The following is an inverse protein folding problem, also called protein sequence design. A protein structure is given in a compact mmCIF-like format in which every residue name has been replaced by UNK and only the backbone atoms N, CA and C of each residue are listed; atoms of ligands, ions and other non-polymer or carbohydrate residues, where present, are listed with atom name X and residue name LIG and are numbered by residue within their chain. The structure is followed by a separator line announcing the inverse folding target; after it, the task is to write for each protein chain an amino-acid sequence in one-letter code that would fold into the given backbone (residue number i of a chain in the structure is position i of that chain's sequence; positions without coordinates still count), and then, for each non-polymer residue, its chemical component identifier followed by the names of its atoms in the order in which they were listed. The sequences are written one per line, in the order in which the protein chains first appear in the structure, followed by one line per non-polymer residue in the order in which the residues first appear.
data_IF_393793502193
#
_entry.id   IF_393793502193
#
_cell.length_a   1.000
_cell.length_b   1.000
_cell.length_c   1.000
_cell.angle_alpha   90.00
_cell.angle_beta   90.00
_cell.angle_gamma   90.00
#
_symmetry.space_group_name_H-M   'P 1'
#
loop_
_entity.id
_entity.type
_entity.pdbx_description
1 polymer ?
#
# COMPACT_ATOMS: atom_id res chain seq x y z
N UNK A 1 0.75 17.16 -9.63
CA UNK A 1 0.07 16.67 -7.59
C UNK A 1 -1.42 17.04 -7.60
N UNK A 2 -1.99 16.36 -6.60
CA UNK A 2 -3.51 16.64 -6.79
C UNK A 2 -3.90 17.26 -5.20
N UNK A 3 -4.37 17.77 -5.19
CA UNK A 3 -4.85 18.37 -3.70
C UNK A 3 -5.80 17.44 -2.92
N UNK A 4 -6.29 17.97 -1.74
CA UNK A 4 -6.70 17.61 -0.87
C UNK A 4 -8.33 16.85 -1.43
N UNK A 5 -9.00 15.16 -0.82
CA UNK A 5 -9.89 14.91 -1.23
C UNK A 5 -10.27 14.92 -2.58
N UNK A 6 -9.43 14.22 -2.86
CA UNK A 6 -9.32 13.74 -4.57
C UNK A 6 -9.20 12.06 -5.00
N UNK A 7 -10.05 11.49 -4.10
CA UNK A 7 -9.65 10.14 -4.58
C UNK A 7 -8.06 9.13 -4.39
N UNK A 8 -7.07 9.73 -4.12
CA UNK A 8 -5.56 9.35 -3.47
C UNK A 8 -5.73 7.88 -2.83
N UNK A 9 -6.13 7.96 -1.40
CA UNK A 9 -6.22 6.71 -1.10
C UNK A 9 -6.63 5.28 -1.47
N UNK A 10 -8.29 6.26 -2.19
CA UNK A 10 -9.35 5.04 -2.87
C UNK A 10 -8.11 4.67 -4.27
N UNK A 11 -7.92 5.63 -4.83
CA UNK A 11 -6.79 5.07 -6.19
C UNK A 11 -5.45 4.05 -5.49
N UNK A 12 -5.16 4.13 -4.57
CA UNK A 12 -3.72 3.57 -3.90
C UNK A 12 -4.55 1.85 -3.28
N UNK A 13 -5.70 2.01 -2.33
CA UNK A 13 -6.35 0.64 -2.24
C UNK A 13 -6.53 -0.14 -3.27
N UNK A 14 -7.21 1.28 -4.77
CA UNK A 14 -7.54 0.16 -5.82
C UNK A 14 -6.15 -0.84 -6.35
N UNK A 15 -5.55 0.10 -6.50
CA UNK A 15 -4.05 -0.67 -7.14
C UNK A 15 -3.62 -1.80 -6.61
N UNK A 16 -3.53 -1.30 -4.96
CA UNK A 16 -3.49 -2.71 -3.87
C UNK A 16 -4.54 -3.41 -4.55
N UNK A 17 -5.76 -3.36 -4.53
CA UNK A 17 -6.29 -4.73 -4.51
C UNK A 17 -6.44 -5.40 -5.88
N UNK A 18 -6.11 -4.80 -7.48
CA UNK A 18 -5.78 -5.50 -8.48
C UNK A 18 -4.45 -5.89 -8.46
N UNK A 19 -4.08 -5.62 -7.73
CA UNK A 19 -2.50 -6.63 -7.84
C UNK A 19 -2.65 -7.68 -6.67
N UNK A 20 -3.39 -7.86 -5.55
CA UNK A 20 -3.77 -9.16 -4.63
C UNK A 20 -4.41 -10.01 -5.24
N UNK A 21 -5.66 -9.24 -6.01
CA UNK A 21 -6.39 -10.36 -6.94
C UNK A 21 -5.94 -10.94 -8.49
N UNK A 22 -5.05 -10.42 -8.60
CA UNK A 22 -5.01 -10.30 -10.49
C UNK A 22 -5.75 -10.47 -11.96
N UNK A 23 -6.94 -9.38 -10.81
CA UNK A 23 -7.86 -8.66 -11.79
C UNK A 23 -7.83 -7.50 -12.20
N UNK A 24 -7.03 -7.11 -13.25
CA UNK A 24 -6.38 -6.42 -13.91
C UNK A 24 -7.71 -6.00 -14.82
N UNK A 25 -8.41 -4.71 -15.02
CA UNK A 25 -9.15 -4.20 -16.55
C UNK A 25 -8.42 -4.21 -17.45
N UNK A 26 -9.25 -3.83 -18.62
CA UNK A 26 -8.18 -4.16 -19.78
C UNK A 26 -7.86 -2.92 -20.21
N UNK A 27 -8.20 -1.84 -19.32
CA UNK A 27 -7.79 -0.51 -20.04
C UNK A 27 -6.26 -0.67 -18.91
N UNK A 28 -6.06 -1.24 -18.19
CA UNK A 28 -4.41 -1.42 -17.28
C UNK A 28 -3.40 -1.65 -18.11
N UNK A 29 -2.52 -0.35 -17.86
CA UNK A 29 -1.27 -0.29 -18.94
C UNK A 29 -0.25 -0.22 -17.71
N UNK A 30 -0.11 -0.31 -16.41
CA UNK A 30 0.68 -0.51 -15.01
C UNK A 30 1.16 -1.92 -15.33
N UNK A 31 2.15 -1.97 -14.30
CA UNK A 31 2.83 -3.42 -13.99
C UNK A 31 1.36 -4.20 -13.75
N UNK A 32 1.57 -5.11 -14.30
CA UNK A 32 0.95 -6.44 -13.94
C UNK A 32 1.77 -7.63 -13.34
N UNK A 33 1.24 -8.02 -12.73
CA UNK A 33 1.88 -9.63 -11.73
C UNK A 33 1.08 -10.82 -11.99
N UNK A 34 1.62 -11.70 -12.40
CA UNK A 34 1.65 -13.19 -12.99
C UNK A 34 1.17 -14.10 -11.63
N UNK A 35 1.37 -13.88 -10.76
CA UNK A 35 1.92 -14.23 -9.79
C UNK A 35 1.06 -13.91 -8.39
N UNK A 36 0.73 -14.66 -7.73
CA UNK A 36 0.08 -14.13 -6.10
C UNK A 36 1.54 -13.46 -5.05
N UNK A 37 0.95 -12.23 -4.96
CA UNK A 37 1.87 -11.41 -4.46
C UNK A 37 1.95 -11.18 -2.89
N UNK A 38 2.93 -10.47 -3.12
CA UNK A 38 3.62 -10.24 -1.25
C UNK A 38 3.23 -8.62 -1.12
N UNK A 39 2.83 -7.55 -0.75
CA UNK A 39 1.99 -6.14 -0.45
C UNK A 39 2.51 -5.84 0.89
N UNK A 40 3.33 -4.38 1.04
CA UNK A 40 2.37 -3.76 1.93
C UNK A 40 1.35 -2.66 1.88
N UNK A 41 1.16 -2.17 2.64
CA UNK A 41 -0.50 -0.74 2.48
C UNK A 41 0.24 -0.20 4.04
N UNK A 42 1.10 1.16 3.77
CA UNK A 42 1.53 2.09 4.72
C UNK A 42 0.75 3.01 5.20
N UNK A 43 0.62 3.57 6.34
CA UNK A 43 0.19 5.18 6.68
C UNK A 43 0.74 5.46 7.80
N UNK A 44 0.45 6.71 8.37
CA UNK A 44 1.33 7.61 9.79
C UNK A 44 1.29 6.69 10.68
N UNK A 45 -0.01 6.55 11.34
CA UNK A 45 -0.36 5.84 12.57
C UNK A 45 -0.80 4.45 12.40
N UNK A 46 -0.90 3.63 13.46
CA UNK A 46 -1.72 2.34 13.56
C UNK A 46 -3.00 2.77 13.40
N UNK A 47 -3.52 4.06 13.79
CA UNK A 47 -5.08 4.33 14.35
C UNK A 47 -5.08 4.97 12.41
N UNK A 48 -4.82 5.01 12.26
CA UNK A 48 -4.88 5.50 10.82
C UNK A 48 -4.70 4.83 9.33
N UNK A 49 -4.17 3.50 9.84
CA UNK A 49 -4.05 2.39 8.93
C UNK A 49 -5.51 1.76 9.26
N UNK A 50 -5.57 1.72 10.66
CA UNK A 50 -6.83 0.71 10.88
C UNK A 50 -8.30 1.85 10.44
N UNK A 51 -8.35 2.72 10.56
CA UNK A 51 -9.69 3.54 10.52
C UNK A 51 -9.63 4.11 8.62
N UNK A 52 -8.57 4.09 8.34
CA UNK A 52 -8.41 4.23 6.73
C UNK A 52 -8.17 3.10 5.55
N UNK A 53 -7.30 3.09 5.84
CA UNK A 53 -6.40 1.75 5.21
C UNK A 53 -6.74 0.24 4.83
N UNK A 54 -7.60 0.00 6.68
CA UNK A 54 -7.86 -1.29 6.22
C UNK A 54 -9.37 -1.25 6.26
N UNK A 55 -10.33 0.40 6.28
CA UNK A 55 -11.38 0.57 5.76
C UNK A 55 -11.85 0.22 4.49
N UNK A 56 -10.81 1.03 3.54
CA UNK A 56 -10.66 0.71 2.43
C UNK A 56 -10.45 -0.41 1.53
N UNK A 57 -9.88 -1.51 2.03
CA UNK A 57 -9.52 -2.56 1.64
C UNK A 57 -10.40 -3.67 2.14
N UNK A 58 -10.81 -3.29 3.20
CA UNK A 58 -12.11 -5.06 3.91
C UNK A 58 -13.00 -4.18 3.84
N UNK A 59 -13.53 -2.84 4.12
CA UNK A 59 -14.96 -2.63 4.48
C UNK A 59 -14.82 -2.07 5.92
N UNK A 60 -15.90 -1.32 6.01
CA UNK A 60 -16.40 -1.02 7.33
C UNK A 60 -16.03 -2.41 8.40
N UNK A 61 -15.83 -2.11 9.80
CA UNK A 61 -15.82 -3.14 10.84
C UNK A 61 -17.48 -3.75 10.76
N UNK A 62 -18.72 -3.10 10.91
CA UNK A 62 -19.85 -3.79 10.88
C UNK A 62 -20.02 -4.89 9.41
N UNK A 63 -19.13 -4.46 8.72
CA UNK A 63 -19.40 -4.96 7.24
C UNK A 63 -18.27 -5.79 6.66
N UNK A 64 -17.78 -6.48 7.17
CA UNK A 64 -16.09 -7.06 6.28
C UNK A 64 -16.60 -7.39 4.98
N UNK A 65 -16.10 -7.04 4.26
CA UNK A 65 -16.25 -7.67 2.89
C UNK A 65 -16.61 -6.90 1.72
N UNK A 66 -16.88 -5.55 2.23
CA UNK A 66 -17.56 -4.57 1.59
C UNK A 66 -16.61 -3.73 1.05
N UNK A 67 -15.43 -4.03 1.26
CA UNK A 67 -14.00 -2.86 0.86
C UNK A 67 -13.88 -3.13 -0.28
N UNK A 68 -12.52 -2.89 -1.34
CA UNK A 68 -12.38 -3.01 -2.46
C UNK A 68 -12.10 -4.20 -2.82
N UNK A 69 -11.45 -5.18 -1.74
CA UNK A 69 -10.82 -6.33 -1.85
C UNK A 69 -12.32 -6.82 -2.00
N UNK A 70 -13.22 -8.17 -2.59
CA UNK A 70 -14.40 -8.35 -2.61
C UNK A 70 -14.06 -9.96 -1.35
N UNK A 71 -15.20 -9.48 -0.73
CA UNK A 71 -14.84 -10.54 0.56
C UNK A 71 -15.17 -11.76 0.43
N UNK A 72 -15.36 -12.10 -1.11
CA UNK A 72 -15.06 -13.58 -1.41
C UNK A 72 -13.87 -13.96 -1.57
N UNK A 73 -13.13 -13.28 -1.85
CA UNK A 73 -11.94 -13.49 -2.30
C UNK A 73 -10.97 -13.66 -1.00
N UNK A 74 -11.44 -13.05 0.04
CA UNK A 74 -10.49 -13.20 1.28
C UNK A 74 -9.93 -14.69 1.92
N UNK A 75 -9.26 -14.87 1.97
CA UNK A 75 -9.10 -16.29 2.23
C UNK A 75 -9.11 -16.36 3.98
N UNK A 76 -8.18 -15.69 4.45
CA UNK A 76 -7.62 -15.24 5.98
C UNK A 76 -7.42 -13.92 6.10
N UNK A 77 -7.33 -13.98 7.42
CA UNK A 77 -6.80 -12.32 7.72
C UNK A 77 -6.33 -12.55 9.70
N UNK A 78 -5.37 -12.15 9.93
CA UNK A 78 -4.42 -11.84 11.36
C UNK A 78 -4.59 -10.94 11.97
N UNK A 79 -4.96 -10.67 12.91
CA UNK A 79 -4.72 -9.39 14.28
C UNK A 79 -3.21 -9.04 14.55
N UNK A 80 -3.25 -7.84 15.02
CA UNK A 80 -2.27 -7.39 15.16
C UNK A 80 -2.67 -7.16 16.98
N UNK A 81 -1.21 -7.86 17.25
CA UNK A 81 -1.07 -7.55 18.47
C UNK A 81 -1.07 -6.31 19.42
N UNK A 82 -2.03 -6.57 20.20
CA UNK A 82 -2.29 -5.44 21.49
C UNK A 82 -2.72 -4.15 20.60
N UNK A 83 -3.31 -4.20 19.30
CA UNK A 83 -4.67 -3.24 19.01
C UNK A 83 -5.75 -3.74 18.43
N UNK A 84 -6.79 -3.35 19.80
CA UNK A 84 -7.70 -3.69 18.83
C UNK A 84 -8.54 -3.65 17.54
N UNK A 85 -8.63 -4.98 16.99
CA UNK A 85 -9.99 -4.41 16.17
C UNK A 85 -8.76 -4.26 14.55
N UNK A 86 -7.35 -4.20 15.02
CA UNK A 86 -6.50 -3.91 13.95
C UNK A 86 -6.18 -5.40 13.24
N UNK A 87 -6.41 -5.41 12.09
CA UNK A 87 -5.61 -6.33 10.76
C UNK A 87 -4.29 -6.09 10.79
N UNK A 88 -3.42 -7.27 11.08
CA UNK A 88 -1.84 -7.12 10.46
C UNK A 88 -1.97 -7.29 9.28
N UNK A 89 -2.21 -8.59 8.60
CA UNK A 89 -2.29 -9.25 7.40
C UNK A 89 -3.36 -9.64 6.58
N UNK A 90 -3.92 -9.72 5.73
CA UNK A 90 -5.23 -9.86 4.45
C UNK A 90 -4.35 -10.81 3.52
N UNK A 91 -5.38 -11.88 3.23
CA UNK A 91 -5.10 -13.25 2.65
C UNK A 91 -5.44 -13.14 1.21
N UNK A 92 -5.88 -12.70 0.23
CA UNK A 92 -6.35 -12.64 -0.83
C UNK A 92 -6.62 -14.11 -1.82
N UNK A 93 -6.95 -14.68 -2.51
CA UNK A 93 -7.07 -15.51 -3.30
C UNK A 93 -6.81 -14.79 -4.64
N UNK A 94 -5.41 -15.40 -5.45
CA UNK A 94 -5.43 -14.67 -7.18
C UNK A 94 -5.29 -15.20 -8.20
N UNK A 95 -5.63 -14.98 -8.88
CA UNK A 95 -6.38 -15.71 -10.30
C UNK A 95 -4.95 -16.58 -10.89
N UNK A 96 -4.39 -16.73 -10.55
CA UNK A 96 -2.82 -18.03 -10.62
C UNK A 96 -3.33 -19.08 -9.90
N UNK A 97 -4.36 -19.01 -9.05
CA UNK A 97 -4.71 -20.04 -8.08
C UNK A 97 -3.54 -20.07 -6.60
N UNK A 98 -2.88 -19.00 -6.71
CA UNK A 98 -2.18 -19.02 -5.62
C UNK A 98 -2.66 -18.05 -4.11
N UNK A 99 -2.09 -17.69 -3.12
CA UNK A 99 -2.56 -16.92 -2.25
C UNK A 99 -1.72 -15.68 -2.35
N UNK A 100 -2.36 -14.11 -2.23
CA UNK A 100 -1.47 -13.19 -2.43
C UNK A 100 -1.80 -12.38 -0.67
N UNK A 101 -0.70 -11.74 -0.17
CA UNK A 101 -0.76 -10.81 1.09
C UNK A 101 -0.46 -9.49 1.04
N UNK A 102 -1.70 -8.89 2.06
CA UNK A 102 -1.20 -7.68 1.90
C UNK A 102 -0.92 -7.03 3.79
N UNK A 103 0.36 -7.01 4.03
CA UNK A 103 0.60 -6.61 5.52
C UNK A 103 -0.14 -5.17 6.01
N UNK A 104 -0.72 -4.74 6.87
CA UNK A 104 -0.49 -3.03 7.01
C UNK A 104 0.69 -2.72 8.17
N UNK A 105 0.99 -1.89 8.04
CA UNK A 105 2.35 -1.34 8.64
C UNK A 105 2.15 0.45 8.77
N UNK A 106 2.47 0.45 9.89
CA UNK A 106 2.53 2.52 9.75
C UNK A 106 3.82 2.62 10.44
N UNK A 107 4.29 3.82 9.78
CA UNK A 107 5.24 4.55 10.00
C UNK A 107 5.54 5.51 11.66
N UNK A 108 4.92 5.21 12.31
CA UNK A 108 4.83 4.39 13.61
C UNK A 108 5.28 3.88 14.57
N UNK A 109 5.93 2.31 13.88
CA UNK A 109 6.74 1.52 14.43
C UNK A 109 7.70 1.77 13.72
N UNK A 110 8.65 2.80 13.47
CA UNK A 110 9.78 2.75 13.03
C UNK A 110 10.02 2.18 11.68
N UNK A 111 11.24 2.74 11.35
CA UNK A 111 11.77 2.04 9.82
C UNK A 111 12.41 0.33 10.18
N UNK A 112 12.54 -0.15 10.91
CA UNK A 112 13.16 -1.32 11.43
C UNK A 112 11.84 -2.40 11.25
N UNK A 113 10.74 -1.87 11.27
CA UNK A 113 9.37 -2.37 11.09
C UNK A 113 9.34 -3.18 9.64
N UNK A 114 10.27 -2.35 8.41
CA UNK A 114 10.42 -2.33 7.45
C UNK A 114 11.44 -3.17 6.93
N UNK A 115 12.35 -4.03 7.73
CA UNK A 115 13.44 -5.02 7.19
C UNK A 115 12.93 -6.42 7.18
N UNK A 116 13.78 -6.97 6.22
CA UNK A 116 13.80 -8.44 6.14
C UNK A 116 12.73 -9.37 4.99
N UNK A 117 11.79 -8.32 4.47
CA UNK A 117 11.12 -8.83 3.87
C UNK A 117 11.50 -8.36 2.08
N UNK A 118 11.48 -9.55 1.08
CA UNK A 118 11.05 -8.64 -0.20
C UNK A 118 9.64 -8.75 -0.92
N UNK A 119 8.92 -7.84 -1.05
CA UNK A 119 8.07 -8.15 -1.64
C UNK A 119 7.23 -7.00 -3.39
N UNK A 120 6.27 -7.92 -3.27
CA UNK A 120 5.63 -7.25 -5.07
C UNK A 120 5.47 -6.02 -5.04
N UNK A 121 4.75 -5.47 -4.17
CA UNK A 121 3.94 -3.94 -4.29
C UNK A 121 4.20 -3.48 -3.01
N UNK A 122 4.26 -1.84 -2.86
CA UNK A 122 4.15 -1.28 -1.75
C UNK A 122 3.51 -0.31 -2.05
N UNK A 123 1.94 0.06 -0.99
CA UNK A 123 1.65 1.60 -0.84
C UNK A 123 2.18 1.61 0.22
N UNK A 124 2.51 3.56 -0.10
CA UNK A 124 2.42 4.07 0.98
C UNK A 124 1.11 4.95 1.33
N UNK A 125 0.39 5.27 1.88
CA UNK A 125 -1.10 6.34 1.95
C UNK A 125 0.04 7.31 2.90
N UNK A 126 -0.22 8.67 2.82
CA UNK A 126 0.57 9.91 2.86
C UNK A 126 1.98 9.40 3.37
N UNK A 127 2.83 10.88 3.24
CA UNK A 127 4.23 10.83 3.12
C UNK A 127 5.23 10.20 4.22
N UNK A 128 5.99 9.31 4.20
CA UNK A 128 6.77 8.78 5.05
C UNK A 128 7.81 9.89 5.12
N UNK A 129 8.40 9.47 6.74
CA UNK A 129 10.29 9.79 6.79
C UNK A 129 11.12 9.22 5.38
N UNK A 130 12.37 9.74 4.83
CA UNK A 130 13.01 9.19 3.66
C UNK A 130 13.66 7.87 4.35
N UNK A 131 13.95 7.28 4.79
CA UNK A 131 14.54 6.20 6.00
C UNK A 131 13.50 5.06 5.43
N UNK A 132 11.84 5.02 5.92
CA UNK A 132 10.93 4.07 5.33
C UNK A 132 10.88 4.13 3.78
N UNK A 133 10.79 5.51 3.16
CA UNK A 133 10.12 5.64 1.91
C UNK A 133 11.61 4.55 1.07
N UNK A 134 12.72 4.64 1.56
CA UNK A 134 13.87 4.06 1.08
C UNK A 134 13.80 2.31 0.96
N UNK A 135 13.60 2.17 2.33
CA UNK A 135 13.36 1.05 2.86
C UNK A 135 12.40 0.28 1.67
N UNK A 136 10.90 0.49 1.54
CA UNK A 136 10.13 0.18 0.86
C UNK A 136 10.44 0.11 -0.38
N UNK A 137 10.97 0.94 -1.17
CA UNK A 137 11.54 0.62 -2.54
C UNK A 137 12.11 -0.36 -2.51
N UNK A 138 13.57 -0.44 -1.85
CA UNK A 138 14.77 -1.30 -1.64
C UNK A 138 14.22 -2.86 -1.61
N UNK A 139 12.95 -2.68 -0.76
CA UNK A 139 12.39 -4.49 -0.55
C UNK A 139 11.47 -4.66 -2.07
N UNK A 140 11.25 -3.39 -2.82
CA UNK A 140 10.66 -4.25 -4.21
C UNK A 140 11.51 -4.41 -4.86
N UNK A 141 12.96 -3.40 -5.09
CA UNK A 141 13.90 -3.83 -5.94
C UNK A 141 14.10 -5.51 -6.28
N UNK A 142 13.97 -6.18 -4.97
CA UNK A 142 14.33 -7.51 -5.32
C UNK A 142 13.76 -8.43 -6.28
N UNK A 143 12.32 -8.09 -6.22
CA UNK A 143 11.16 -8.58 -6.97
C UNK A 143 11.07 -8.44 -8.76
N UNK A 144 11.59 -7.21 -8.74
CA UNK A 144 10.97 -6.58 -9.62
C UNK A 144 9.88 -5.63 -9.63
N UNK A 145 9.48 -4.97 -8.43
CA UNK A 145 8.43 -4.67 -7.77
C UNK A 145 8.21 -3.40 -8.09
N UNK A 146 7.03 -2.79 -7.40
CA UNK A 146 6.80 -1.82 -7.61
C UNK A 146 6.02 -0.82 -6.60
N UNK A 147 6.55 0.57 -5.86
CA UNK A 147 5.97 1.58 -5.31
C UNK A 147 5.16 2.22 -5.43
N UNK A 148 4.04 2.57 -4.98
CA UNK A 148 3.45 4.10 -5.10
C UNK A 148 3.47 4.59 -3.97
N UNK A 149 2.94 6.35 -4.05
CA UNK A 149 2.85 7.11 -2.77
C UNK A 149 1.81 7.66 -3.12
N UNK A 150 0.71 8.01 -2.14
CA UNK A 150 -0.34 8.72 -2.40
C UNK A 150 -0.33 9.39 -1.16
N UNK A 151 -0.01 11.09 -1.30
CA UNK A 151 0.15 12.04 -0.37
C UNK A 151 -0.43 13.02 -0.92
N UNK A 152 -0.72 14.40 -0.13
CA UNK A 152 -0.30 15.54 -0.20
C UNK A 152 0.86 16.30 0.19
N UNK A 153 1.23 16.87 -0.57
CA UNK A 153 3.01 17.72 -0.62
C UNK A 153 2.13 18.81 0.58
N UNK A 154 2.47 18.88 1.92
CA UNK A 154 1.96 19.69 3.07
C UNK A 154 3.06 20.41 3.30
N UNK A 155 4.24 19.45 3.63
CA UNK A 155 5.67 19.86 3.88
C UNK A 155 6.90 20.33 2.52
N UNK A 156 5.86 21.00 1.57
CA UNK A 156 6.40 21.40 0.44
C UNK A 156 7.69 20.38 -0.33
N UNK A 157 8.74 20.79 -0.56
CA UNK A 157 9.85 19.38 -1.13
C UNK A 157 10.55 19.22 -0.40
N UNK A 158 10.28 18.09 0.46
CA UNK A 158 10.84 17.21 1.05
C UNK A 158 11.87 16.23 0.30
N UNK A 159 12.63 15.25 0.73
CA UNK A 159 13.48 14.32 -0.03
C UNK A 159 12.76 13.17 -0.60
N UNK A 160 11.19 12.92 -0.36
CA UNK A 160 10.71 12.48 -0.62
C UNK A 160 10.11 12.84 -2.15
N UNK A 161 9.43 13.85 -1.54
CA UNK A 161 8.84 14.65 -3.06
C UNK A 161 9.65 14.76 -4.09
N UNK A 162 11.56 15.45 -3.62
CA UNK A 162 12.20 15.88 -4.67
C UNK A 162 12.33 14.49 -5.66
N UNK A 163 12.53 12.66 -5.11
CA UNK A 163 12.52 12.02 -5.68
C UNK A 163 12.23 11.56 -6.48
N UNK A 164 10.68 12.55 -6.85
CA UNK A 164 9.56 12.43 -7.83
C UNK A 164 9.18 13.33 -8.97
N UNK A 165 10.45 14.10 -8.65
CA UNK A 165 11.34 15.45 -9.90
C UNK A 165 12.14 15.52 -10.71
N UNK A 166 11.81 15.37 -11.87
CA UNK A 166 13.15 15.49 -13.15
C UNK A 166 14.25 16.15 -12.83
N UNK A 167 15.04 15.72 -12.05
CA UNK A 167 16.69 16.17 -11.74
C UNK A 167 16.85 16.66 -10.44
N UNK A 168 15.28 16.40 -9.86
CA UNK A 168 15.81 16.34 -8.26
C UNK A 168 15.11 17.97 -7.52
N UNK A 169 14.88 18.41 -8.73
CA UNK A 169 14.89 20.33 -8.56
C UNK A 169 13.97 20.76 -9.63
N UNK A 170 12.83 21.25 -8.73
CA UNK A 170 12.25 21.99 -9.45
C UNK A 170 12.71 24.00 -10.18
N UNK A 171 12.87 23.78 -11.29
CA UNK A 171 13.52 24.94 -11.98
C UNK A 171 14.62 24.53 -13.13
N UNK A 172 15.43 23.31 -12.87
CA UNK A 172 16.38 23.23 -13.51
C UNK A 172 16.23 23.13 -14.88
N UNK A 173 16.35 24.62 -15.69
CA UNK A 173 15.91 24.55 -16.79
C UNK A 173 17.45 23.85 -17.47
#
# INVERSE_FOLDING_TARGET
MAGQRVGKTDAGAYETTVHLTGEYPDWWVGKRFDHAVKCWAAGDTNRTVREIIQEKLLGKLSEPGCGMIPGSLITHRTTKQGIAEAIDTIYVKHVSGGTSSVTLKSYQEGRESFYGASIDFAWADEEPDQGIWTEMCVRTMTCDGACILTFTPLAGLSSVVLSFLPNGMPGAT
#
